data_IF_192432839355
#
_entry.id   IF_192432839355
#
_cell.length_a   1.000
_cell.length_b   1.000
_cell.length_c   1.000
_cell.angle_alpha   90.00
_cell.angle_beta   90.00
_cell.angle_gamma   90.00
#
_symmetry.space_group_name_H-M   'P 1'
#
loop_
_entity.id
_entity.type
_entity.pdbx_description
1 polymer ?
#
# COMPACT_ATOMS: atom_id res chain seq x y z
N UNK A 1 0.31 -8.40 -30.74
CA UNK A 1 -0.07 -8.19 -29.10
C UNK A 1 0.59 -9.33 -28.76
N UNK A 2 0.94 -9.21 -27.76
CA UNK A 2 1.99 -10.39 -27.36
C UNK A 2 0.91 -11.36 -26.18
N UNK A 3 0.66 -12.42 -26.25
CA UNK A 3 -0.09 -13.29 -25.49
C UNK A 3 0.03 -12.89 -24.08
N UNK A 4 -0.56 -13.21 -23.25
CA UNK A 4 0.12 -13.44 -21.63
C UNK A 4 0.65 -14.50 -21.63
N UNK A 5 1.73 -14.04 -20.58
CA UNK A 5 2.55 -16.10 -20.21
C UNK A 5 1.45 -16.44 -19.16
N UNK A 6 1.08 -18.40 -19.37
CA UNK A 6 0.57 -18.83 -18.99
C UNK A 6 1.43 -19.13 -17.37
N UNK A 7 0.70 -19.59 -16.42
CA UNK A 7 0.79 -19.86 -15.22
C UNK A 7 2.52 -20.92 -15.17
N UNK A 8 2.72 -21.64 -15.85
CA UNK A 8 3.67 -22.97 -15.88
C UNK A 8 4.59 -21.97 -16.53
N UNK A 9 4.62 -21.05 -17.16
CA UNK A 9 5.66 -19.81 -18.06
C UNK A 9 6.11 -19.00 -16.82
N UNK A 10 5.18 -18.69 -15.79
CA UNK A 10 5.58 -17.45 -15.09
C UNK A 10 6.05 -18.51 -13.82
N UNK A 11 5.67 -19.57 -13.46
CA UNK A 11 6.20 -20.67 -12.44
C UNK A 11 8.24 -20.88 -13.08
N UNK A 12 8.25 -21.41 -14.27
CA UNK A 12 9.45 -21.46 -14.83
C UNK A 12 10.37 -20.44 -14.84
N UNK A 13 10.21 -19.13 -14.63
CA UNK A 13 9.96 -17.72 -14.76
C UNK A 13 10.92 -17.26 -13.50
N UNK A 14 9.93 -18.48 -12.58
CA UNK A 14 10.17 -17.20 -11.45
C UNK A 14 11.12 -18.20 -10.55
N UNK A 15 11.23 -19.68 -10.69
CA UNK A 15 12.22 -19.92 -10.67
C UNK A 15 13.53 -20.20 -10.97
N UNK A 16 13.38 -19.62 -11.90
CA UNK A 16 15.01 -18.88 -12.91
C UNK A 16 15.59 -18.13 -12.26
N UNK A 17 14.97 -17.08 -11.55
CA UNK A 17 15.01 -15.99 -10.93
C UNK A 17 15.31 -16.28 -9.50
N UNK A 18 14.98 -17.34 -9.13
CA UNK A 18 15.36 -17.36 -7.56
C UNK A 18 14.21 -16.96 -6.88
N UNK A 19 13.03 -16.29 -7.13
CA UNK A 19 12.01 -16.14 -6.26
C UNK A 19 11.85 -16.79 -5.29
N UNK A 20 11.70 -16.32 -3.87
CA UNK A 20 11.46 -16.74 -2.75
C UNK A 20 10.14 -16.47 -2.02
N UNK A 21 10.16 -14.66 -2.13
CA UNK A 21 9.00 -14.18 -1.54
C UNK A 21 8.87 -13.15 -2.63
N UNK A 22 7.90 -11.91 -2.09
CA UNK A 22 7.35 -10.69 -2.45
C UNK A 22 7.28 -9.65 -1.75
N UNK A 23 7.08 -8.48 -2.60
CA UNK A 23 6.30 -7.36 -1.58
C UNK A 23 5.55 -6.41 -2.76
N UNK A 24 4.46 -5.56 -1.99
CA UNK A 24 3.78 -5.04 -2.85
C UNK A 24 3.72 -4.02 -2.40
N UNK A 25 3.55 -2.22 -2.68
CA UNK A 25 3.40 -1.66 -2.82
C UNK A 25 2.31 -1.19 -3.52
N UNK A 26 1.00 -1.37 -2.99
CA UNK A 26 -0.07 -1.47 -3.72
C UNK A 26 -0.61 -0.39 -4.06
N UNK A 27 -0.19 0.75 -3.12
CA UNK A 27 -0.60 2.20 -3.56
C UNK A 27 -0.77 3.16 -4.68
N UNK A 28 0.84 2.26 -4.67
CA UNK A 28 1.50 2.95 -5.95
C UNK A 28 1.50 1.80 -7.32
N UNK A 29 0.74 0.78 -6.98
CA UNK A 29 0.53 0.16 -8.02
C UNK A 29 1.69 -0.72 -8.37
N UNK A 30 2.79 -1.02 -7.18
CA UNK A 30 3.93 -1.87 -7.87
C UNK A 30 4.13 -3.11 -6.83
N UNK A 31 4.50 -4.09 -7.63
CA UNK A 31 5.00 -5.28 -6.88
C UNK A 31 6.44 -5.75 -7.55
N UNK A 32 7.17 -6.23 -6.70
CA UNK A 32 8.78 -6.86 -6.31
C UNK A 32 8.62 -8.24 -5.52
N UNK A 33 9.31 -8.90 -6.50
CA UNK A 33 9.79 -10.01 -5.85
C UNK A 33 11.18 -10.35 -5.30
N UNK A 34 11.29 -10.93 -4.14
CA UNK A 34 12.77 -11.36 -3.25
C UNK A 34 13.37 -12.75 -3.85
N UNK A 35 14.64 -12.56 -3.39
CA UNK A 35 15.22 -13.74 -3.74
C UNK A 35 15.50 -14.79 -1.90
N UNK A 36 15.65 -15.62 -2.05
CA UNK A 36 16.13 -16.09 -0.38
C UNK A 36 17.06 -15.15 0.63
N UNK A 37 18.00 -14.18 0.26
CA UNK A 37 19.09 -13.48 0.52
C UNK A 37 18.01 -11.95 0.72
N UNK A 38 16.94 -11.73 0.30
CA UNK A 38 15.99 -10.86 0.47
C UNK A 38 16.62 -9.55 -0.59
N UNK A 39 17.22 -10.40 -1.86
CA UNK A 39 17.41 -9.39 -2.62
C UNK A 39 16.41 -8.91 -3.88
N UNK A 40 16.07 -7.88 -4.52
CA UNK A 40 14.99 -7.55 -5.08
C UNK A 40 15.64 -8.26 -6.70
N UNK A 41 14.92 -9.41 -7.11
CA UNK A 41 15.49 -10.00 -8.15
C UNK A 41 14.06 -9.68 -9.62
N UNK A 42 13.20 -9.06 -8.92
CA UNK A 42 11.89 -8.84 -10.23
C UNK A 42 11.27 -7.14 -9.65
N UNK A 43 10.84 -6.93 -10.68
CA UNK A 43 9.74 -6.08 -10.36
C UNK A 43 9.08 -5.74 -11.30
N UNK A 44 7.81 -5.18 -11.25
CA UNK A 44 6.72 -4.69 -11.87
C UNK A 44 5.28 -3.75 -11.80
N UNK A 45 4.93 -3.38 -12.72
CA UNK A 45 3.59 -2.60 -12.23
C UNK A 45 2.19 -3.77 -11.93
N UNK A 46 1.30 -3.48 -10.74
CA UNK A 46 0.43 -4.20 -10.58
C UNK A 46 -1.04 -3.52 -10.54
N UNK A 47 -1.98 -4.13 -11.05
CA UNK A 47 -3.46 -3.46 -10.64
C UNK A 47 -4.04 -5.03 -9.81
N UNK A 48 -4.58 -4.16 -8.84
CA UNK A 48 -5.49 -5.20 -7.99
C UNK A 48 -6.97 -5.73 -8.63
N UNK A 49 -7.11 -7.01 -8.76
CA UNK A 49 -8.30 -7.33 -9.46
C UNK A 49 -9.57 -8.17 -8.46
N UNK A 50 -8.91 -9.27 -7.71
CA UNK A 50 -9.66 -9.83 -6.79
C UNK A 50 -9.18 -10.24 -5.84
N UNK A 51 -10.21 -10.08 -4.31
CA UNK A 51 -9.72 -11.11 -3.32
C UNK A 51 -10.12 -12.57 -2.95
N UNK A 52 -9.37 -13.55 -3.08
CA UNK A 52 -10.18 -15.01 -2.54
C UNK A 52 -10.04 -14.97 -1.18
N UNK A 53 -11.02 -15.25 -0.61
CA UNK A 53 -10.66 -15.90 0.96
C UNK A 53 -11.69 -17.70 1.13
N UNK A 54 -10.40 -18.46 1.26
CA UNK A 54 -10.53 -19.73 1.10
C UNK A 54 -11.10 -20.31 2.51
N UNK A 55 -11.30 -19.54 3.03
CA UNK A 55 -12.53 -20.04 4.52
C UNK A 55 -13.25 -19.97 4.74
N UNK A 56 -13.84 -19.10 3.92
CA UNK A 56 -15.98 -19.08 3.73
C UNK A 56 -15.86 -19.28 2.20
N UNK A 57 -15.29 -19.92 0.95
CA UNK A 57 -15.65 -19.95 -0.54
C UNK A 57 -15.79 -18.31 -1.03
N UNK A 58 -15.35 -17.39 -0.62
CA UNK A 58 -15.90 -15.67 -1.24
C UNK A 58 -14.39 -15.43 -2.07
N UNK A 59 -15.60 -14.26 -2.91
CA UNK A 59 -14.85 -13.80 -3.74
C UNK A 59 -15.09 -12.15 -3.49
N UNK A 60 -14.02 -11.06 -3.55
CA UNK A 60 -14.26 -9.63 -3.78
C UNK A 60 -13.41 -8.85 -4.30
N UNK A 61 -14.35 -8.03 -5.67
CA UNK A 61 -13.67 -7.46 -6.29
C UNK A 61 -13.19 -6.42 -5.85
N UNK A 62 -11.87 -5.97 -6.04
CA UNK A 62 -10.56 -5.13 -5.51
C UNK A 62 -11.35 -3.88 -5.48
N UNK A 63 -12.20 -3.34 -6.30
CA UNK A 63 -12.90 -2.35 -6.76
C UNK A 63 -13.52 -1.58 -5.23
N UNK A 64 -14.07 -2.96 -4.59
CA UNK A 64 -15.20 -3.26 -3.61
C UNK A 64 -14.79 -2.78 -2.22
N UNK A 65 -13.22 -3.31 -2.05
CA UNK A 65 -12.74 -3.28 -0.77
C UNK A 65 -12.37 -1.83 -0.03
N UNK A 66 -13.22 -0.92 0.45
CA UNK A 66 -12.85 0.21 1.51
C UNK A 66 -11.45 0.38 1.26
N UNK A 67 -10.91 -0.38 2.17
CA UNK A 67 -9.62 -0.06 2.56
C UNK A 67 -8.11 0.00 1.12
N UNK A 68 -8.68 -0.69 0.18
CA UNK A 68 -8.27 -0.10 -1.04
C UNK A 68 -8.23 1.20 -1.58
N UNK A 69 -9.65 1.49 -1.69
CA UNK A 69 -10.18 3.06 -2.18
C UNK A 69 -9.52 4.08 -1.24
N UNK A 70 -9.67 3.67 -0.29
CA UNK A 70 -9.11 4.90 0.60
C UNK A 70 -7.66 4.72 0.53
N UNK A 71 -6.85 3.82 0.64
CA UNK A 71 -5.54 4.02 -0.09
C UNK A 71 -4.87 4.27 -1.20
N UNK A 72 -5.97 4.37 -2.25
CA UNK A 72 -5.79 4.72 -3.56
C UNK A 72 -4.97 3.83 -3.98
N UNK A 73 -5.68 2.55 -3.80
CA UNK A 73 -5.24 1.26 -4.53
C UNK A 73 -5.47 1.62 -6.32
N UNK A 74 -4.69 1.26 -7.24
CA UNK A 74 -5.11 1.01 -8.78
C UNK A 74 -5.71 -0.32 -8.77
N UNK A 75 -7.40 -0.46 -8.63
CA UNK A 75 -8.42 -1.54 -8.94
C UNK A 75 -8.91 -1.24 -9.90
N UNK A 76 -8.81 -3.18 -11.26
CA UNK A 76 -9.50 -2.98 -11.31
C UNK A 76 -11.36 -3.40 -11.47
N UNK A 77 -12.04 -2.50 -12.24
CA UNK A 77 -13.64 -2.57 -12.17
C UNK A 77 -13.67 -3.95 -12.52
N UNK A 78 -15.18 -4.33 -11.73
CA UNK A 78 -15.62 -5.84 -12.15
C UNK A 78 -16.53 -5.06 -13.91
N UNK A 79 -16.44 -6.38 -14.11
CA UNK A 79 -16.87 -6.58 -15.77
C UNK A 79 -18.46 -6.48 -15.23
N UNK A 80 -19.14 -5.35 -15.83
CA UNK A 80 -20.67 -5.29 -15.92
C UNK A 80 -21.58 -5.73 -14.98
N UNK A 81 -22.33 -4.44 -13.60
CA UNK A 81 -23.11 -4.79 -13.04
C UNK A 81 -22.65 -5.69 -11.95
N UNK A 82 -21.84 -6.73 -11.68
CA UNK A 82 -21.36 -8.03 -10.97
C UNK A 82 -21.44 -7.10 -9.42
N UNK A 83 -21.74 -8.16 -8.44
CA UNK A 83 -21.91 -7.56 -7.25
C UNK A 83 -20.52 -7.91 -6.77
N UNK A 84 -20.11 -6.65 -5.66
CA UNK A 84 -18.56 -6.17 -5.46
C UNK A 84 -18.30 -7.55 -4.53
N UNK A 85 -19.19 -8.70 -3.80
CA UNK A 85 -18.88 -9.39 -3.33
C UNK A 85 -20.09 -11.12 -3.91
N UNK A 86 -19.23 -12.16 -3.97
CA UNK A 86 -19.97 -13.12 -4.17
C UNK A 86 -19.49 -14.27 -3.15
N UNK A 87 -19.99 -15.18 -2.94
CA UNK A 87 -19.73 -16.21 -1.45
C UNK A 87 -20.04 -17.80 -2.73
N UNK A 88 -19.56 -19.13 -2.09
CA UNK A 88 -19.78 -19.64 -2.63
C UNK A 88 -19.30 -20.16 -3.68
N UNK A 89 -18.10 -19.68 -4.14
CA UNK A 89 -17.24 -20.00 -5.37
C UNK A 89 -15.73 -20.81 -4.68
N UNK A 90 -15.82 -21.89 -5.75
CA UNK A 90 -14.57 -22.18 -6.19
C UNK A 90 -12.66 -21.18 -6.25
N UNK A 91 -12.19 -21.79 -5.60
CA UNK A 91 -10.83 -20.83 -5.86
C UNK A 91 -10.09 -20.93 -7.67
N UNK A 92 -10.84 -22.16 -8.20
CA UNK A 92 -10.75 -22.44 -9.59
C UNK A 92 -11.62 -21.65 -10.60
N UNK A 93 -13.44 -21.11 -9.90
CA UNK A 93 -13.84 -19.97 -10.48
C UNK A 93 -13.12 -19.03 -10.07
N UNK A 94 -12.67 -17.83 -9.04
CA UNK A 94 -12.08 -17.42 -8.89
C UNK A 94 -10.99 -16.61 -9.75
N UNK A 95 -10.09 -17.94 -10.19
CA UNK A 95 -8.68 -18.22 -10.69
C UNK A 95 -9.25 -17.91 -12.30
N UNK A 96 -10.38 -18.25 -12.41
CA UNK A 96 -11.29 -17.77 -14.06
C UNK A 96 -11.26 -16.55 -14.38
N UNK A 97 -12.46 -16.12 -13.28
CA UNK A 97 -12.54 -14.82 -13.58
C UNK A 97 -11.48 -13.90 -13.79
N UNK A 98 -10.20 -13.92 -12.68
CA UNK A 98 -9.05 -13.78 -12.73
C UNK A 98 -8.36 -13.30 -14.04
N UNK A 99 -8.33 -14.27 -14.58
CA UNK A 99 -7.90 -14.35 -15.70
C UNK A 99 -8.14 -13.92 -16.60
N UNK A 100 -9.26 -13.96 -16.80
CA UNK A 100 -10.66 -13.16 -18.00
C UNK A 100 -10.00 -11.59 -17.54
N UNK A 101 -10.19 -11.09 -16.43
CA UNK A 101 -10.05 -10.04 -16.22
C UNK A 101 -8.58 -9.15 -16.29
N UNK A 102 -7.81 -10.14 -15.96
CA UNK A 102 -6.08 -9.81 -16.42
C UNK A 102 -6.11 -9.58 -17.76
N UNK A 103 -6.58 -10.45 -18.70
CA UNK A 103 -6.74 -10.46 -20.06
C UNK A 103 -7.05 -9.22 -20.74
N UNK A 104 -8.17 -9.07 -20.52
CA UNK A 104 -9.38 -7.90 -20.74
C UNK A 104 -8.33 -6.13 -20.12
N UNK A 105 -7.13 -5.86 -19.64
CA UNK A 105 -6.30 -5.09 -19.31
C UNK A 105 -5.30 -5.47 -19.96
N UNK A 106 -4.61 -6.09 -21.17
CA UNK A 106 -3.61 -6.76 -21.46
C UNK A 106 -2.23 -6.76 -20.77
N UNK A 107 -2.65 -7.25 -19.23
CA UNK A 107 -1.91 -7.84 -18.32
C UNK A 107 -0.92 -8.71 -19.15
N UNK A 108 0.98 -8.80 -18.78
CA UNK A 108 1.67 -9.77 -19.03
C UNK A 108 1.18 -11.34 -18.58
N UNK A 109 0.92 -11.06 -17.11
CA UNK A 109 0.35 -12.08 -16.50
C UNK A 109 -0.37 -12.01 -15.14
N UNK A 110 -1.52 -12.99 -14.99
CA UNK A 110 -2.02 -13.08 -13.13
C UNK A 110 -0.78 -13.49 -12.43
N UNK A 111 -1.01 -12.80 -11.30
CA UNK A 111 0.16 -13.28 -9.95
C UNK A 111 -1.13 -13.40 -9.42
N UNK A 112 -1.17 -14.62 -8.38
CA UNK A 112 -1.62 -14.78 -7.26
C UNK A 112 -1.37 -14.79 -6.23
N UNK A 113 -1.16 -13.78 -5.23
CA UNK A 113 -0.59 -12.71 -4.20
C UNK A 113 -0.73 -13.70 -3.42
N UNK A 114 0.38 -14.45 -2.57
CA UNK A 114 -0.61 -15.22 -1.10
C UNK A 114 -1.08 -14.45 -0.10
N UNK A 115 -2.25 -13.99 0.50
CA UNK A 115 -2.45 -13.43 2.05
C UNK A 115 -2.64 -13.76 3.22
N UNK A 116 -2.37 -15.20 3.29
CA UNK A 116 -2.09 -16.42 4.16
C UNK A 116 -3.39 -17.05 4.33
N UNK A 117 -3.62 -18.31 5.19
CA UNK A 117 -4.92 -18.98 5.37
C UNK A 117 -5.62 -20.10 3.93
N UNK A 118 -4.89 -19.87 3.08
CA UNK A 118 -4.89 -20.15 1.60
C UNK A 118 -5.88 -19.15 0.46
N UNK A 119 -6.07 -17.95 1.61
CA UNK A 119 -5.89 -17.09 0.60
C UNK A 119 -5.71 -15.85 -0.39
N UNK A 120 -5.56 -15.59 -1.28
CA UNK A 120 -5.18 -14.69 -2.38
C UNK A 120 -5.37 -13.84 -2.90
N UNK A 121 -4.72 -12.77 -3.13
CA UNK A 121 -5.19 -11.58 -3.63
C UNK A 121 -4.75 -11.77 -5.10
N UNK A 122 -5.26 -11.58 -6.31
CA UNK A 122 -5.33 -11.42 -7.54
C UNK A 122 -4.76 -10.30 -8.39
N UNK A 123 -3.56 -10.67 -8.98
CA UNK A 123 -2.71 -8.70 -9.51
C UNK A 123 -2.82 -9.00 -10.85
N UNK A 124 -3.09 -8.05 -11.33
CA UNK A 124 -2.93 -7.91 -13.12
C UNK A 124 -1.78 -7.61 -13.29
N UNK A 125 -0.19 -8.14 -13.29
CA UNK A 125 1.13 -7.75 -13.12
C UNK A 125 0.77 -7.27 -15.01
N UNK A 126 2.19 -6.22 -15.19
CA UNK A 126 2.55 -5.29 -16.50
C UNK A 126 3.66 -4.76 -16.04
N UNK A 127 4.69 -4.09 -17.04
CA UNK A 127 5.82 -3.45 -16.82
C UNK A 127 6.80 -4.79 -16.02
N UNK A 128 6.48 -5.88 -16.22
CA UNK A 128 7.75 -7.31 -15.63
C UNK A 128 8.81 -7.01 -16.13
N UNK A 129 9.86 -6.72 -15.31
CA UNK A 129 11.63 -6.45 -15.63
C UNK A 129 12.30 -7.66 -14.65
N UNK A 130 12.68 -8.24 -14.70
CA UNK A 130 14.19 -8.98 -14.23
C UNK A 130 15.30 -8.21 -13.90
N UNK A 131 15.50 -8.23 -12.13
CA UNK A 131 16.74 -7.48 -11.84
C UNK A 131 16.15 -6.73 -10.98
N UNK A 132 16.59 -6.23 -10.26
CA UNK A 132 16.43 -4.74 -9.62
C UNK A 132 16.50 -3.73 -10.31
N UNK A 133 15.06 -2.68 -9.99
CA UNK A 133 14.98 -1.41 -10.56
C UNK A 133 16.38 -0.83 -10.62
N UNK A 134 16.86 -0.51 -11.73
CA UNK A 134 17.68 0.83 -11.87
C UNK A 134 17.38 1.82 -10.52
N UNK A 135 18.35 2.60 -9.86
CA UNK A 135 17.82 3.62 -9.12
C UNK A 135 18.13 4.82 -9.91
N UNK A 136 16.54 5.18 -10.24
CA UNK A 136 15.83 6.37 -11.26
C UNK A 136 16.07 7.39 -9.72
N UNK A 137 17.00 8.50 -9.62
CA UNK A 137 17.10 8.99 -9.10
C UNK A 137 15.87 10.07 -8.97
N UNK A 138 15.07 10.61 -10.05
CA UNK A 138 13.81 11.45 -10.03
C UNK A 138 12.81 10.51 -9.48
N UNK A 139 12.08 8.97 -10.03
CA UNK A 139 11.47 8.38 -8.42
C UNK A 139 11.70 8.20 -7.49
N UNK A 140 13.32 8.37 -7.35
CA UNK A 140 13.09 8.76 -5.89
C UNK A 140 12.80 9.20 -5.32
N UNK A 141 13.21 11.00 -5.74
CA UNK A 141 12.75 11.91 -5.12
C UNK A 141 11.23 12.12 -5.18
N UNK A 142 10.86 11.90 -6.35
CA UNK A 142 9.24 11.39 -6.36
C UNK A 142 8.55 10.63 -5.20
N UNK A 143 9.24 9.64 -4.90
CA UNK A 143 8.58 8.86 -3.74
C UNK A 143 8.83 9.26 -2.80
N UNK A 144 9.62 10.01 -2.13
CA UNK A 144 10.56 10.88 -1.19
C UNK A 144 9.64 11.87 -0.86
N UNK A 145 8.97 12.81 -1.77
CA UNK A 145 8.21 13.92 -1.80
C UNK A 145 6.89 13.34 -1.90
N UNK A 146 6.36 12.24 -2.03
CA UNK A 146 5.34 11.72 -2.41
C UNK A 146 4.87 11.28 -0.73
N UNK A 147 5.90 10.50 -0.41
CA UNK A 147 5.53 10.08 1.18
C UNK A 147 5.57 11.50 2.33
N UNK A 148 6.59 12.51 1.99
CA UNK A 148 6.49 13.46 3.07
C UNK A 148 5.43 14.40 3.01
N UNK A 149 4.46 14.17 1.48
CA UNK A 149 3.44 14.93 1.39
C UNK A 149 2.16 14.52 1.80
N UNK A 150 2.26 12.83 1.92
CA UNK A 150 1.31 11.93 2.59
C UNK A 150 1.42 11.89 3.99
N UNK A 151 2.59 12.14 4.79
CA UNK A 151 2.59 12.47 6.13
C UNK A 151 2.25 13.40 6.83
N UNK A 152 2.51 14.47 5.88
CA UNK A 152 2.27 16.26 6.04
C UNK A 152 0.64 15.88 6.43
N UNK A 153 -0.48 15.50 4.95
CA UNK A 153 -1.98 15.88 5.04
C UNK A 153 -2.81 14.99 6.32
N UNK A 154 -1.79 13.38 6.85
CA UNK A 154 -2.35 12.48 7.38
C UNK A 154 -1.91 13.52 9.06
N UNK A 155 -0.50 14.09 9.66
CA UNK A 155 -0.91 14.84 10.61
C UNK A 155 -2.24 15.85 10.61
N UNK A 156 -1.72 16.88 9.66
CA UNK A 156 -2.50 18.05 9.44
C UNK A 156 -4.19 17.60 9.76
N UNK A 157 -4.62 16.85 9.10
CA UNK A 157 -6.11 16.42 9.15
C UNK A 157 -6.98 15.46 10.86
N UNK A 158 -5.44 15.12 11.43
CA UNK A 158 -5.46 14.37 13.24
C UNK A 158 -5.58 15.62 13.89
N UNK A 159 -4.91 16.53 13.44
CA UNK A 159 -4.60 17.72 14.75
C UNK A 159 -5.94 18.50 14.51
N UNK A 160 -6.48 18.72 13.57
CA UNK A 160 -8.02 19.64 13.33
C UNK A 160 -9.03 18.70 13.48
N UNK A 161 -8.95 17.61 13.79
CA UNK A 161 -10.16 16.03 14.11
C UNK A 161 -10.25 16.45 15.54
N UNK A 162 -8.70 16.32 15.90
CA UNK A 162 -8.58 16.79 17.73
C UNK A 162 -8.72 18.10 18.21
N UNK A 163 -9.07 18.70 17.06
CA UNK A 163 -9.28 20.66 17.65
C UNK A 163 -10.68 20.18 17.45
N UNK A 164 -11.54 19.62 16.94
CA UNK A 164 -12.60 19.75 16.87
C UNK A 164 -13.52 18.60 17.67
N UNK A 165 -12.73 17.77 18.41
CA UNK A 165 -13.07 16.63 19.39
C UNK A 165 -13.17 17.66 20.58
N UNK A 166 -12.56 18.73 20.73
CA UNK A 166 -12.71 19.21 22.19
C UNK A 166 -14.31 19.05 23.19
N UNK A 167 -14.02 18.12 24.20
CA UNK A 167 -15.51 18.09 24.41
C UNK A 167 -15.83 16.76 24.53
N UNK A 168 -15.84 16.07 23.16
CA UNK A 168 -16.29 14.95 22.91
C UNK A 168 -15.35 13.60 23.09
N UNK A 169 -15.91 12.89 23.80
CA UNK A 169 -14.89 11.76 24.58
C UNK A 169 -14.90 10.74 23.07
N UNK A 170 -16.42 10.73 22.42
CA UNK A 170 -15.87 9.56 21.46
C UNK A 170 -15.36 9.88 20.08
N UNK A 171 -15.37 11.10 19.57
CA UNK A 171 -14.14 11.42 18.58
C UNK A 171 -13.11 11.59 19.22
N UNK A 172 -12.79 11.81 20.36
CA UNK A 172 -11.59 11.56 21.06
C UNK A 172 -10.73 10.25 21.08
N UNK A 173 -11.40 9.24 21.54
CA UNK A 173 -11.22 7.80 21.17
C UNK A 173 -11.40 7.31 19.83
N UNK A 174 -11.98 7.82 18.62
CA UNK A 174 -11.77 7.61 17.38
C UNK A 174 -10.44 8.34 16.98
N UNK A 175 -10.25 9.74 17.21
CA UNK A 175 -8.71 10.14 17.06
C UNK A 175 -7.41 9.34 17.41
N UNK A 176 -7.60 8.58 18.91
CA UNK A 176 -6.76 8.19 19.59
C UNK A 176 -6.25 6.21 18.59
N UNK A 177 -7.58 6.00 17.84
CA UNK A 177 -7.39 4.94 17.18
C UNK A 177 -6.73 5.31 15.65
N UNK A 178 -6.97 6.34 15.52
CA UNK A 178 -6.66 6.38 14.03
C UNK A 178 -4.90 6.72 14.26
N UNK A 179 -4.23 7.82 15.32
CA UNK A 179 -2.82 7.44 15.67
C UNK A 179 -2.09 5.98 15.18
N UNK A 180 -3.02 5.09 16.63
CA UNK A 180 -2.36 3.66 16.39
C UNK A 180 -2.50 3.39 15.00
N UNK A 181 -3.59 3.47 14.16
CA UNK A 181 -3.45 3.32 12.53
C UNK A 181 -1.82 3.63 11.55
N UNK A 182 -1.83 4.85 12.13
CA UNK A 182 -1.05 5.75 11.78
C UNK A 182 0.51 5.56 12.05
N UNK A 183 0.73 5.08 13.71
CA UNK A 183 1.79 3.90 13.75
C UNK A 183 2.20 2.94 12.78
N UNK A 184 1.54 1.97 12.73
CA UNK A 184 1.38 1.11 11.75
C UNK A 184 1.87 1.83 10.03
N UNK A 185 1.13 2.80 9.96
CA UNK A 185 1.55 2.89 8.21
C UNK A 185 2.54 3.63 8.15
N UNK A 186 3.12 4.46 9.35
CA UNK A 186 4.83 5.28 9.11
C UNK A 186 5.27 4.11 9.08
N UNK A 187 6.03 2.99 9.70
CA UNK A 187 6.64 1.80 10.28
C UNK A 187 6.66 1.25 8.39
N UNK A 188 5.50 0.82 8.01
CA UNK A 188 5.07 0.31 6.95
C UNK A 188 5.93 0.90 5.75
N UNK A 189 5.77 2.63 5.88
CA UNK A 189 6.25 3.41 4.51
C UNK A 189 7.85 3.32 4.91
N UNK A 190 7.88 3.50 6.37
CA UNK A 190 10.05 3.63 6.46
C UNK A 190 10.67 2.42 5.92
N UNK A 191 9.85 1.20 6.12
CA UNK A 191 10.62 0.04 5.52
C UNK A 191 10.63 -0.54 4.55
N UNK A 192 9.51 0.21 3.58
CA UNK A 192 9.43 -0.13 2.13
C UNK A 192 9.32 0.47 0.99
N UNK A 193 8.73 1.73 1.27
CA UNK A 193 8.35 2.66 0.36
C UNK A 193 9.73 3.41 0.22
N UNK A 194 10.24 4.43 1.11
CA UNK A 194 11.51 4.97 1.25
C UNK A 194 12.74 3.93 1.96
N UNK A 195 13.17 3.27 2.19
CA UNK A 195 14.14 2.44 2.67
C UNK A 195 15.70 3.13 2.18
N UNK A 196 16.49 3.13 3.11
CA UNK A 196 17.37 3.99 3.05
C UNK A 196 17.69 5.22 2.88
N UNK A 197 16.65 6.04 2.85
CA UNK A 197 16.38 7.45 2.70
C UNK A 197 16.56 8.22 4.46
N UNK A 198 16.83 9.58 4.00
CA UNK A 198 16.73 10.36 5.29
C UNK A 198 15.81 10.33 5.62
N UNK A 199 14.27 10.02 5.45
CA UNK A 199 13.12 10.06 5.47
C UNK A 199 12.64 8.92 6.11
N UNK A 200 13.22 7.71 6.06
CA UNK A 200 13.01 6.44 6.58
C UNK A 200 13.23 6.37 8.24
N UNK A 201 14.39 7.36 8.78
CA UNK A 201 14.46 7.64 10.18
C UNK A 201 13.73 8.31 10.99
N UNK A 202 12.77 9.06 10.11
CA UNK A 202 11.79 9.99 10.28
C UNK A 202 10.57 9.51 10.63
N UNK A 203 10.44 9.06 9.71
CA UNK A 203 9.12 7.83 9.68
C UNK A 203 8.90 7.30 10.78
N UNK A 204 10.17 6.32 10.66
CA UNK A 204 10.00 5.72 12.00
C UNK A 204 9.87 6.51 13.43
N UNK A 205 10.41 7.44 13.83
CA UNK A 205 10.12 8.04 14.74
C UNK A 205 8.92 8.76 15.28
N UNK A 206 8.04 8.72 13.63
CA UNK A 206 6.69 9.64 13.88
C UNK A 206 6.23 8.25 14.19
N UNK A 207 6.10 6.92 13.83
CA UNK A 207 5.81 6.00 14.60
C UNK A 207 5.60 5.59 15.94
N UNK A 208 6.90 5.75 16.64
CA UNK A 208 6.76 5.92 17.83
C UNK A 208 6.02 6.99 18.70
N UNK A 209 6.00 7.88 17.65
CA UNK A 209 5.02 9.39 18.61
C UNK A 209 4.19 8.91 18.46
N UNK A 210 3.50 8.55 17.21
CA UNK A 210 1.99 8.21 17.09
C UNK A 210 1.02 7.27 18.04
N UNK A 211 2.11 6.36 18.46
CA UNK A 211 1.80 5.74 19.67
C UNK A 211 1.80 5.95 20.95
N UNK A 212 2.60 6.76 21.34
CA UNK A 212 2.94 7.84 22.60
C UNK A 212 1.65 8.75 22.80
N UNK A 213 1.03 9.50 21.52
CA UNK A 213 0.34 10.15 21.28
C UNK A 213 -1.03 9.52 21.77
N UNK A 214 -1.34 8.68 21.24
CA UNK A 214 -2.73 7.22 20.99
C UNK A 214 -3.12 7.48 22.61
N UNK A 215 -1.80 6.79 23.12
CA UNK A 215 -1.79 6.12 25.05
C UNK A 215 -1.89 7.39 25.78
N UNK A 216 -1.74 8.74 25.56
CA UNK A 216 -2.06 10.01 26.43
C UNK A 216 -3.68 10.52 26.27
N UNK A 217 -4.05 9.88 24.95
CA UNK A 217 -5.28 10.54 24.91
C UNK A 217 -6.45 9.87 25.84
N UNK A 218 -7.77 10.54 26.62
CA UNK A 218 -8.05 11.94 26.36
C UNK A 218 -7.17 12.92 27.18
N UNK A 219 -5.98 12.44 28.06
CA UNK A 219 -5.47 12.92 29.19
C UNK A 219 -4.88 14.41 28.68
N UNK A 220 -4.33 14.33 27.69
CA UNK A 220 -3.14 15.58 26.78
C UNK A 220 -3.33 16.08 25.74
N UNK A 221 -5.05 16.50 25.07
CA UNK A 221 -5.52 16.48 24.36
C UNK A 221 -4.99 17.98 23.56
N UNK A 222 -4.70 18.57 24.20
CA UNK A 222 -4.43 20.14 23.60
C UNK A 222 -2.47 20.03 23.49
N UNK A 223 -2.09 19.52 24.35
CA UNK A 223 -0.78 18.84 24.24
C UNK A 223 -0.14 17.73 23.32
N UNK A 224 -0.82 16.82 22.83
CA UNK A 224 -1.41 16.15 21.36
C UNK A 224 -1.75 16.70 19.71
N UNK A 225 -2.63 17.95 20.37
CA UNK A 225 -2.68 18.51 19.24
C UNK A 225 -1.14 19.41 18.41
N UNK A 226 -1.14 20.03 19.88
CA UNK A 226 0.02 20.88 19.26
C UNK A 226 1.07 19.84 18.64
N UNK A 227 1.64 18.89 19.33
CA UNK A 227 2.50 17.97 19.08
C UNK A 227 2.57 17.56 17.55
N UNK A 228 0.98 17.47 17.07
CA UNK A 228 0.80 16.76 15.61
C UNK A 228 1.46 18.31 15.04
N UNK A 229 0.71 19.11 15.00
CA UNK A 229 1.49 20.49 14.09
C UNK A 229 2.25 20.41 14.18
N UNK A 230 3.38 20.97 15.14
CA UNK A 230 5.00 20.37 14.97
C UNK A 230 5.38 19.18 14.33
N UNK A 231 5.13 17.94 14.30
CA UNK A 231 5.11 17.15 13.20
C UNK A 231 4.84 17.29 12.02
N UNK A 232 3.50 17.90 12.24
CA UNK A 232 3.35 17.77 10.60
C UNK A 232 4.57 19.13 9.30
N UNK A 233 4.61 20.09 10.28
CA UNK A 233 5.73 21.06 10.00
C UNK A 233 7.08 20.64 9.71
N UNK A 234 7.66 19.48 10.34
CA UNK A 234 8.42 18.56 10.28
C UNK A 234 8.49 17.62 8.88
N UNK A 235 7.53 17.47 8.17
CA UNK A 235 7.11 16.23 6.78
C UNK A 235 6.52 18.00 5.81
N UNK A 236 6.65 18.78 5.99
CA UNK A 236 5.97 20.00 4.94
C UNK A 236 6.97 20.21 3.96
N UNK A 237 6.99 20.22 2.35
CA UNK A 237 8.06 20.51 1.16
C UNK A 237 8.88 21.72 1.63
N UNK A 238 10.05 21.35 1.43
CA UNK A 238 10.61 22.41 1.43
C UNK A 238 10.50 23.73 0.43
N UNK A 239 10.59 24.82 0.92
CA UNK A 239 10.05 25.92 -0.17
C UNK A 239 11.46 25.69 -1.20
N UNK A 240 10.62 26.33 -2.38
CA UNK A 240 11.84 25.63 -3.65
C UNK A 240 13.47 26.42 -3.46
N UNK A 241 14.32 26.48 -3.74
CA UNK A 241 15.27 27.06 -3.48
C UNK A 241 15.17 28.47 -4.23
N UNK A 242 15.01 29.75 -2.93
CA UNK A 242 15.29 31.23 -3.50
C UNK A 242 15.94 31.63 -4.94
N UNK A 243 15.64 31.25 -6.49
CA UNK A 243 16.66 31.45 -7.34
C UNK A 243 17.11 32.64 -6.54
N UNK A 244 18.60 32.61 -6.51
CA UNK A 244 19.38 33.37 -6.11
C UNK A 244 19.53 34.94 -6.35
N UNK A 245 19.22 35.67 -5.59
CA UNK A 245 19.63 37.44 -5.77
C UNK A 245 20.88 37.59 -5.64
#
# INVERSE_FOLDING_TARGET
>A
MAEPLTFEQVASLFESLGIASFGAALPEGRIHWTNRAGEIVAHARCQAILSYAAANQSLMWAAGIESFQQAGVPCLPPPDESRPYEEDIGEDDAMELATQAAQLVNAQFLYAAPTGGGSKLFLAVRDFTPGSPDADPLEEERRIEATRAWAFGKLSRLAERLQQAVGDDQAVAEVATLLRSLSGQADQQARFVVPGSDLAPRLAGLATQARMWADRLPADLEQVAYALRVAANGFAAAPPPEDGA
#
